data_IF_622874863332
#
_entry.id   IF_622874863332
#
_cell.length_a   1.000
_cell.length_b   1.000
_cell.length_c   1.000
_cell.angle_alpha   90.00
_cell.angle_beta   90.00
_cell.angle_gamma   90.00
#
_symmetry.space_group_name_H-M   'P 1'
#
loop_
_entity.id
_entity.type
_entity.pdbx_description
1 polymer ?
#
# COMPACT_ATOMS: atom_id res chain seq x y z
N UNK A 1 17.23 -21.34 4.21
CA UNK A 1 18.11 -20.58 3.83
C UNK A 1 17.51 -19.97 2.58
N UNK A 2 16.20 -19.35 2.40
CA UNK A 2 16.17 -18.43 1.01
C UNK A 2 16.79 -17.46 0.97
N UNK A 3 18.19 -17.36 0.25
CA UNK A 3 18.75 -16.64 -0.65
C UNK A 3 18.04 -15.40 -1.17
N UNK A 4 17.78 -14.82 -1.43
CA UNK A 4 17.11 -13.63 -2.01
C UNK A 4 18.13 -13.36 -3.16
N UNK A 5 18.36 -14.21 -4.27
CA UNK A 5 19.51 -13.39 -5.05
C UNK A 5 18.51 -12.03 -6.00
N UNK A 6 18.55 -11.33 -5.42
CA UNK A 6 18.58 -10.07 -5.81
C UNK A 6 19.46 -9.93 -7.26
N UNK A 7 18.46 -9.82 -8.55
CA UNK A 7 19.03 -9.62 -9.47
C UNK A 7 19.55 -8.42 -9.87
N UNK A 8 20.78 -7.94 -9.59
CA UNK A 8 21.48 -6.70 -9.90
C UNK A 8 21.70 -6.51 -11.33
N UNK A 9 21.64 -5.29 -12.11
CA UNK A 9 21.77 -5.32 -13.05
C UNK A 9 23.57 -5.30 -13.17
N UNK A 10 24.85 -6.35 -14.46
CA UNK A 10 25.67 -5.93 -14.68
C UNK A 10 25.98 -4.98 -15.78
N UNK A 11 26.69 -3.67 -15.00
CA UNK A 11 26.91 -2.52 -16.15
C UNK A 11 28.13 -2.45 -16.93
N UNK A 12 28.08 -1.73 -17.93
CA UNK A 12 29.61 -2.10 -18.75
C UNK A 12 30.39 -1.04 -18.30
N UNK A 13 30.76 -0.76 -17.20
CA UNK A 13 31.44 0.73 -16.56
C UNK A 13 33.07 0.23 -17.37
N UNK A 14 33.47 -1.01 -16.88
CA UNK A 14 34.76 -0.76 -18.40
C UNK A 14 35.03 -0.42 -19.25
N UNK A 15 34.00 0.16 -20.16
CA UNK A 15 33.56 1.66 -21.42
C UNK A 15 33.88 2.78 -20.68
N UNK A 16 34.08 3.03 -19.60
CA UNK A 16 34.08 4.49 -18.86
C UNK A 16 35.68 4.26 -18.93
N UNK A 17 36.13 5.30 -18.91
CA UNK A 17 37.55 5.28 -19.61
C UNK A 17 38.16 7.05 -19.25
N UNK A 18 37.08 8.15 -18.56
CA UNK A 18 37.65 9.40 -17.92
C UNK A 18 36.56 9.38 -16.76
N UNK A 19 37.15 10.42 -15.80
CA UNK A 19 36.90 10.63 -14.72
C UNK A 19 35.64 11.67 -14.63
N UNK A 20 35.66 12.26 -15.44
CA UNK A 20 34.63 13.38 -15.86
C UNK A 20 33.12 12.59 -16.08
N UNK A 21 33.15 11.73 -16.99
CA UNK A 21 31.96 10.94 -17.46
C UNK A 21 31.34 10.27 -16.22
N UNK A 22 32.01 9.30 -15.00
CA UNK A 22 31.94 8.91 -14.29
C UNK A 22 31.14 10.26 -13.38
N UNK A 23 32.12 11.33 -13.00
CA UNK A 23 31.16 12.40 -11.98
C UNK A 23 29.71 12.82 -12.84
N UNK A 24 29.34 12.90 -14.00
CA UNK A 24 28.34 13.02 -14.60
C UNK A 24 27.36 12.03 -14.54
N UNK A 25 27.32 10.81 -14.94
CA UNK A 25 26.49 9.80 -14.37
C UNK A 25 26.38 9.75 -12.62
N UNK A 26 27.11 10.07 -11.69
CA UNK A 26 26.74 9.89 -10.40
C UNK A 26 26.02 10.97 -10.20
N UNK A 27 26.30 12.60 -10.51
CA UNK A 27 25.52 13.56 -10.80
C UNK A 27 23.99 13.27 -10.68
N UNK A 28 24.00 12.85 -11.94
CA UNK A 28 22.63 11.90 -12.66
C UNK A 28 21.60 11.05 -11.77
N UNK A 29 22.94 10.34 -10.92
CA UNK A 29 21.77 8.79 -10.47
C UNK A 29 21.57 9.72 -8.69
N UNK A 30 22.39 10.55 -7.99
CA UNK A 30 22.23 11.82 -7.24
C UNK A 30 20.79 11.51 -7.07
N UNK A 31 20.26 12.77 -8.10
CA UNK A 31 18.80 13.75 -8.66
C UNK A 31 17.58 12.15 -8.56
N UNK A 32 17.72 11.06 -9.33
CA UNK A 32 17.36 9.96 -9.56
C UNK A 32 16.84 9.34 -8.02
N UNK A 33 18.05 9.01 -7.39
CA UNK A 33 17.84 8.61 -5.96
C UNK A 33 17.14 9.72 -5.05
N UNK A 34 17.50 10.99 -5.17
CA UNK A 34 16.12 12.11 -4.65
C UNK A 34 14.70 11.75 -4.69
N UNK A 35 14.81 12.19 -6.54
CA UNK A 35 13.48 11.63 -6.73
C UNK A 35 12.48 10.84 -5.81
N UNK A 36 13.38 9.21 -6.15
CA UNK A 36 13.23 8.02 -5.72
C UNK A 36 12.28 7.89 -4.48
N UNK A 37 13.72 8.73 -3.54
CA UNK A 37 13.06 8.46 -1.90
C UNK A 37 12.06 9.26 -1.55
N UNK A 38 12.09 10.76 -2.25
CA UNK A 38 10.14 11.65 -2.12
C UNK A 38 9.53 10.70 -2.65
N UNK A 39 9.51 9.88 -3.52
CA UNK A 39 8.46 9.30 -4.03
C UNK A 39 7.74 7.61 -3.11
N UNK A 40 8.99 7.28 -2.82
CA UNK A 40 9.27 6.23 -1.57
C UNK A 40 8.35 7.14 -0.32
N UNK A 41 8.70 8.11 -0.03
CA UNK A 41 8.42 8.49 1.13
C UNK A 41 6.40 8.57 0.87
N UNK A 42 6.40 9.25 0.17
CA UNK A 42 4.68 9.53 -0.32
C UNK A 42 4.29 8.06 -0.32
N UNK A 43 4.95 7.25 -1.05
CA UNK A 43 3.87 5.80 -1.45
C UNK A 43 3.98 5.27 0.18
N UNK A 44 5.18 5.01 0.95
CA UNK A 44 5.01 4.89 2.19
C UNK A 44 3.52 5.44 3.22
N UNK A 45 3.65 6.64 3.02
CA UNK A 45 2.27 6.77 4.01
C UNK A 45 0.86 7.19 3.57
N UNK A 46 1.14 6.48 2.08
CA UNK A 46 -0.33 6.02 1.59
C UNK A 46 -0.85 4.70 1.96
N UNK A 47 0.61 3.62 1.88
CA UNK A 47 0.50 2.21 2.69
C UNK A 47 -0.06 2.00 3.89
N UNK A 48 0.32 3.40 4.61
CA UNK A 48 0.53 3.36 5.95
C UNK A 48 -1.12 3.81 6.35
N UNK A 49 -1.71 4.61 5.32
CA UNK A 49 -2.91 5.20 5.42
C UNK A 49 -3.90 4.28 4.84
N UNK A 50 -3.90 3.25 4.28
CA UNK A 50 -4.49 2.22 3.73
C UNK A 50 -4.28 0.96 4.78
N UNK A 51 -3.69 0.56 5.53
CA UNK A 51 -3.21 -0.36 6.09
C UNK A 51 -4.04 -0.30 7.54
N UNK A 52 -4.24 1.10 8.20
CA UNK A 52 -4.95 1.65 9.02
C UNK A 52 -6.76 1.62 8.49
N UNK A 53 -7.08 2.00 7.33
CA UNK A 53 -8.33 2.23 6.78
C UNK A 53 -9.04 0.59 6.74
N UNK A 54 -8.06 0.20 6.42
CA UNK A 54 -8.58 -1.20 6.24
C UNK A 54 -8.63 -1.47 7.54
N UNK A 55 -8.13 -1.98 8.38
CA UNK A 55 -8.53 -2.52 9.49
C UNK A 55 -9.83 -1.93 10.23
N UNK A 56 -9.76 -0.40 10.24
CA UNK A 56 -11.19 -0.16 10.99
C UNK A 56 -12.42 -0.02 9.89
N UNK A 57 -12.28 0.01 8.71
CA UNK A 57 -13.45 -0.63 7.78
C UNK A 57 -13.99 -2.24 8.35
N UNK A 58 -12.88 -2.81 8.21
CA UNK A 58 -13.31 -4.34 8.46
C UNK A 58 -13.88 -4.21 9.94
N UNK A 59 -13.64 -3.93 10.87
CA UNK A 59 -13.70 -4.05 12.50
C UNK A 59 -15.30 -3.31 12.69
N UNK A 60 -15.40 -1.93 11.57
CA UNK A 60 -16.93 -1.55 11.42
C UNK A 60 -18.02 -2.32 11.11
N UNK A 61 -17.94 -2.95 9.83
CA UNK A 61 -18.76 -3.94 9.11
C UNK A 61 -18.82 -5.14 10.04
N UNK A 62 -17.89 -6.03 11.02
CA UNK A 62 -17.92 -6.91 11.50
C UNK A 62 -18.77 -6.35 12.66
N UNK A 63 -19.17 -4.99 13.30
CA UNK A 63 -19.85 -4.47 13.81
C UNK A 63 -21.43 -4.09 13.91
N UNK A 64 -21.48 -4.06 12.38
CA UNK A 64 -22.62 -3.80 11.65
C UNK A 64 -23.19 -4.97 11.32
N UNK A 65 -22.63 -6.08 11.03
CA UNK A 65 -23.08 -7.47 10.39
C UNK A 65 -23.79 -8.07 12.05
N UNK A 66 -23.00 -7.81 13.23
CA UNK A 66 -23.64 -8.27 14.56
C UNK A 66 -24.92 -7.62 15.04
N UNK A 67 -24.99 -6.22 14.81
CA UNK A 67 -25.98 -5.42 15.12
C UNK A 67 -27.12 -6.04 14.14
N UNK A 68 -27.03 -6.22 13.04
CA UNK A 68 -28.36 -6.74 11.96
C UNK A 68 -28.59 -8.12 12.94
N UNK A 69 -27.79 -9.02 12.91
CA UNK A 69 -28.18 -10.38 13.59
C UNK A 69 -29.09 -10.17 14.65
N UNK A 70 -28.18 -9.09 15.84
CA UNK A 70 -29.44 -8.97 16.69
C UNK A 70 -30.56 -7.97 16.10
N UNK A 71 -30.95 -7.32 15.43
CA UNK A 71 -31.90 -6.78 15.28
C UNK A 71 -33.15 -7.87 14.93
N UNK A 72 -32.28 -8.42 13.55
CA UNK A 72 -33.20 -9.51 12.97
C UNK A 72 -33.36 -10.19 13.64
N UNK A 73 -33.13 -10.98 14.76
CA UNK A 73 -33.91 -11.62 16.20
C UNK A 73 -34.50 -11.26 16.87
N UNK A 74 -34.82 -9.94 17.37
CA UNK A 74 -35.42 -9.34 17.89
C UNK A 74 -36.74 -9.02 17.46
N UNK A 75 -36.95 -8.62 15.74
CA UNK A 75 -37.79 -8.78 15.04
C UNK A 75 -38.72 -9.67 14.91
N UNK A 76 -37.98 -10.98 14.81
CA UNK A 76 -38.74 -12.76 14.78
C UNK A 76 -39.26 -12.67 16.06
N UNK A 77 -39.10 -12.14 17.19
CA UNK A 77 -40.01 -12.17 18.18
C UNK A 77 -41.04 -11.44 18.50
N UNK A 78 -40.98 -10.46 18.15
CA UNK A 78 -41.70 -9.04 17.86
C UNK A 78 -43.38 -9.29 17.44
N UNK A 79 -44.78 -8.60 18.33
CA UNK A 79 -45.93 -8.51 17.65
C UNK A 79 -46.08 -7.65 16.83
N UNK A 80 -46.78 -8.01 15.89
CA UNK A 80 -46.84 -6.39 14.84
C UNK A 80 -47.71 -5.22 15.70
N UNK A 81 -47.02 -3.88 15.32
CA UNK A 81 -47.05 -2.53 16.20
C UNK A 81 -45.99 -2.06 16.02
N UNK A 82 -46.23 -0.35 16.99
CA UNK A 82 -44.97 0.46 16.83
C UNK A 82 -43.61 0.20 17.32
N UNK A 83 -43.48 -0.87 17.83
CA UNK A 83 -42.65 -1.30 18.62
C UNK A 83 -41.63 -2.10 17.58
N UNK A 84 -42.12 -3.13 16.69
CA UNK A 84 -41.73 -3.76 15.49
C UNK A 84 -41.44 -3.43 14.46
N UNK A 85 -42.65 -2.01 14.35
CA UNK A 85 -41.77 -1.15 12.88
C UNK A 85 -40.54 -0.04 13.59
N UNK A 86 -40.40 0.12 14.45
CA UNK A 86 -39.19 1.03 14.67
C UNK A 86 -38.16 -0.46 14.50
N UNK A 87 -38.13 -1.49 14.97
CA UNK A 87 -37.01 -2.31 15.23
C UNK A 87 -36.83 -2.51 13.48
N UNK A 88 -37.94 -2.74 12.38
CA UNK A 88 -37.62 -2.79 11.14
C UNK A 88 -36.74 -1.77 10.63
N UNK A 89 -37.23 -0.27 10.60
CA UNK A 89 -36.37 0.83 10.65
C UNK A 89 -35.53 1.02 10.87
N UNK A 90 -34.75 0.77 12.06
CA UNK A 90 -33.35 0.21 12.27
C UNK A 90 -32.59 -0.47 11.47
N UNK A 91 -33.51 -1.67 11.29
CA UNK A 91 -32.54 -2.49 10.32
C UNK A 91 -32.42 -2.40 8.76
N UNK A 92 -33.51 -1.50 8.41
CA UNK A 92 -33.31 -0.81 7.60
C UNK A 92 -31.92 0.33 7.24
N UNK A 93 -31.49 0.93 8.40
CA UNK A 93 -30.78 2.15 8.49
C UNK A 93 -29.35 1.47 8.57
N UNK A 94 -29.48 0.03 9.64
CA UNK A 94 -28.49 -0.87 9.19
C UNK A 94 -28.14 -1.59 8.24
N UNK A 95 -28.70 -1.99 7.74
CA UNK A 95 -28.34 -2.49 6.15
C UNK A 95 -28.00 -1.20 5.20
N UNK A 96 -28.39 -0.30 5.18
CA UNK A 96 -27.71 0.91 4.18
C UNK A 96 -26.33 1.45 4.89
N UNK A 97 -25.88 1.05 6.43
CA UNK A 97 -24.74 1.33 6.41
C UNK A 97 -23.88 0.37 6.36
N UNK A 98 -24.38 -1.31 6.36
CA UNK A 98 -23.43 -2.29 5.72
C UNK A 98 -22.86 -1.91 4.40
N UNK A 99 -23.85 -1.63 2.97
CA UNK A 99 -23.47 -1.30 2.09
C UNK A 99 -22.82 -0.33 1.82
N UNK A 100 -22.76 0.77 1.82
CA UNK A 100 -21.66 2.04 2.40
C UNK A 100 -20.32 1.42 2.90
N UNK A 101 -20.52 0.39 3.83
CA UNK A 101 -19.05 -0.27 4.63
C UNK A 101 -18.06 -1.11 3.83
N UNK A 102 -19.47 -1.88 2.87
CA UNK A 102 -18.85 -2.81 1.90
C UNK A 102 -18.09 -2.24 0.76
N UNK A 103 -18.80 -1.11 0.27
CA UNK A 103 -18.09 -0.29 -0.78
C UNK A 103 -16.91 0.30 -0.08
N UNK A 104 -16.29 0.81 1.03
CA UNK A 104 -15.31 1.00 1.63
C UNK A 104 -14.18 -0.24 1.74
N UNK A 105 -14.68 -1.04 1.97
CA UNK A 105 -13.88 -2.86 1.87
C UNK A 105 -13.52 -2.55 0.03
N UNK A 106 -14.33 -2.68 -1.03
CA UNK A 106 -13.82 -2.24 -1.74
C UNK A 106 -12.67 -1.51 -2.12
N UNK A 107 -12.81 -0.47 -1.61
CA UNK A 107 -11.79 0.80 -2.17
C UNK A 107 -11.25 0.75 -0.98
N UNK A 108 -10.58 0.52 -0.26
CA UNK A 108 -9.66 0.52 1.56
C UNK A 108 -9.12 -0.88 1.70
N UNK A 109 -9.81 -2.23 0.89
CA UNK A 109 -9.99 -3.41 1.71
C UNK A 109 -8.49 -4.18 1.30
N UNK A 110 -8.27 -5.16 1.80
CA UNK A 110 -6.77 -5.80 1.34
C UNK A 110 -6.08 -6.13 0.28
N UNK A 111 -6.90 -6.19 -0.79
CA UNK A 111 -6.97 -5.84 -2.43
C UNK A 111 -6.13 -4.68 -2.49
N UNK A 112 -6.50 -3.65 -2.37
CA UNK A 112 -6.54 -2.07 -2.75
C UNK A 112 -4.84 -2.04 -1.49
N UNK A 113 -5.06 -2.77 -0.48
CA UNK A 113 -3.41 -2.40 0.60
C UNK A 113 -2.42 -3.22 0.01
N UNK A 114 -2.91 -4.26 -0.82
CA UNK A 114 -1.75 -4.96 -1.12
C UNK A 114 -1.15 -4.24 -3.01
N UNK A 115 -1.66 -3.70 -3.36
CA UNK A 115 -1.75 -3.08 -4.44
C UNK A 115 -0.59 -1.97 -4.14
N UNK A 116 -1.26 -1.29 -2.97
CA UNK A 116 -0.39 -0.37 -2.52
C UNK A 116 1.30 -0.69 -1.97
N UNK A 117 1.18 -1.60 -1.20
CA UNK A 117 2.16 -2.41 -0.43
C UNK A 117 3.34 -2.96 -2.13
N UNK A 118 2.74 -3.03 -3.03
CA UNK A 118 3.22 -3.67 -4.43
C UNK A 118 3.83 -2.40 -4.92
N UNK A 119 3.17 -0.89 -5.31
CA UNK A 119 4.13 0.10 -5.00
C UNK A 119 5.24 0.00 -4.67
N UNK A 120 5.00 0.21 -3.27
CA UNK A 120 6.06 0.77 -2.14
C UNK A 120 7.41 -0.49 -2.79
N UNK A 121 7.42 -2.18 -2.65
CA UNK A 121 8.16 -2.56 -2.90
C UNK A 121 8.46 -2.39 -4.48
N UNK A 122 8.33 -1.83 -5.64
CA UNK A 122 8.87 -1.34 -6.79
C UNK A 122 9.70 -0.18 -6.49
N UNK A 123 9.67 0.63 -6.06
CA UNK A 123 10.00 1.98 -5.65
C UNK A 123 11.41 1.58 -4.99
N UNK A 124 11.15 0.83 -3.77
CA UNK A 124 12.44 0.44 -3.32
C UNK A 124 13.35 -0.35 -3.87
N UNK A 125 13.03 -1.41 -5.10
CA UNK A 125 14.18 -2.11 -5.71
C UNK A 125 14.42 -0.88 -6.42
N UNK A 126 13.71 0.05 -7.11
CA UNK A 126 14.60 1.14 -7.78
C UNK A 126 15.21 1.73 -7.88
N UNK A 127 15.26 2.25 -5.90
CA UNK A 127 16.40 2.72 -4.84
C UNK A 127 17.69 1.81 -4.67
N UNK A 128 17.43 0.39 -4.62
CA UNK A 128 18.32 -0.38 -4.56
C UNK A 128 19.15 -0.71 -5.74
N UNK A 129 18.88 -0.13 -6.72
CA UNK A 129 19.17 -0.47 -8.51
C UNK A 129 19.69 0.57 -8.51
N UNK A 130 19.67 2.28 -8.47
CA UNK A 130 20.48 3.17 -8.20
C UNK A 130 21.71 2.76 -7.80
N UNK A 131 21.43 2.37 -6.27
CA UNK A 131 22.14 2.28 -5.65
C UNK A 131 23.47 1.54 -5.93
N UNK A 132 23.15 -0.26 -6.64
CA UNK A 132 23.62 -0.65 -7.42
C UNK A 132 25.06 0.00 -8.20
N UNK A 133 24.41 0.71 -8.93
CA UNK A 133 24.64 1.34 -10.15
C UNK A 133 25.74 2.19 -9.65
N UNK A 134 25.54 3.77 -8.68
CA UNK A 134 26.57 4.06 -8.09
C UNK A 134 27.85 3.44 -7.62
N UNK A 135 27.71 2.08 -6.75
CA UNK A 135 28.46 1.61 -6.28
C UNK A 135 29.58 1.22 -7.77
N UNK A 136 28.94 0.70 -8.30
CA UNK A 136 29.57 -0.18 -9.44
C UNK A 136 30.86 1.22 -10.06
N UNK A 137 29.89 2.60 -10.76
CA UNK A 137 30.61 3.67 -11.30
C UNK A 137 31.60 4.51 -10.56
N UNK A 138 31.17 4.37 -8.75
CA UNK A 138 32.38 5.15 -8.36
C UNK A 138 33.71 3.69 -7.95
N UNK A 139 33.32 2.81 -7.78
CA UNK A 139 34.90 1.41 -8.13
C UNK A 139 35.24 1.76 -9.11
N UNK A 140 34.72 2.39 -10.45
CA UNK A 140 35.64 2.26 -11.91
C UNK A 140 35.87 3.83 -11.76
N UNK A 141 35.74 4.72 -11.29
CA UNK A 141 36.03 5.97 -10.76
C UNK A 141 37.33 6.16 -10.31
N UNK A 142 37.62 5.15 -8.98
CA UNK A 142 38.60 4.99 -8.17
C UNK A 142 40.05 4.57 -9.35
N UNK A 143 39.41 3.22 -10.18
CA UNK A 143 40.47 2.52 -10.77
C UNK A 143 41.15 3.05 -12.14
N UNK A 144 40.73 4.77 -12.14
CA UNK A 144 40.89 5.84 -12.79
C UNK A 144 41.96 6.59 -12.85
#
# INVERSE_FOLDING_TARGET
NITLNFYIMNYTVQNLTQVADCDVLLSWAQKEKADLTFRKLSVERLTDRYAETSVEVATQLQGVIAELAAVDSYIAILPDGPIKDEAVDKKTRLEYKKFLLEGRVESYGVVALLEKQMDLGRVEQEIAEVDAFVAAVEARKAAL
#
